data_IF_944295473981
#
_entry.id   IF_944295473981
#
_cell.length_a   1.000
_cell.length_b   1.000
_cell.length_c   1.000
_cell.angle_alpha   90.00
_cell.angle_beta   90.00
_cell.angle_gamma   90.00
#
_symmetry.space_group_name_H-M   'P 1'
#
loop_
_entity.id
_entity.type
_entity.pdbx_description
1 polymer ?
#
# COMPACT_ATOMS: atom_id res chain seq x y z
N UNK A 1 -12.13 29.26 -75.53
CA UNK A 1 -12.00 28.20 -74.52
C UNK A 1 -11.02 27.79 -73.85
N UNK A 2 -11.11 28.48 -72.07
CA UNK A 2 -9.87 28.44 -71.14
C UNK A 2 -10.68 27.41 -70.21
N UNK A 3 -9.68 26.15 -69.91
CA UNK A 3 -10.43 25.85 -68.23
C UNK A 3 -9.52 26.55 -67.24
N UNK A 4 -11.17 26.64 -66.40
CA UNK A 4 -10.41 27.18 -64.95
C UNK A 4 -10.20 26.08 -64.29
N UNK A 5 -8.97 25.66 -63.78
CA UNK A 5 -8.27 25.19 -63.00
C UNK A 5 -8.96 25.31 -61.41
N UNK A 6 -9.64 24.52 -60.75
CA UNK A 6 -10.47 24.95 -59.65
C UNK A 6 -9.10 24.58 -58.50
N UNK A 7 -8.15 24.66 -57.54
CA UNK A 7 -7.57 24.37 -56.43
C UNK A 7 -8.83 24.40 -55.58
N UNK A 8 -8.66 23.24 -55.15
CA UNK A 8 -9.48 22.58 -53.94
C UNK A 8 -8.38 22.35 -52.69
N UNK A 9 -8.51 23.42 -51.97
CA UNK A 9 -7.74 23.39 -51.02
C UNK A 9 -8.09 21.74 -50.07
N UNK A 10 -7.48 21.13 -49.47
CA UNK A 10 -7.97 20.36 -48.21
C UNK A 10 -7.20 20.83 -46.85
N UNK A 11 -8.36 21.45 -46.26
CA UNK A 11 -8.33 21.59 -44.59
C UNK A 11 -8.32 20.72 -44.02
N UNK A 12 -6.91 19.88 -43.49
CA UNK A 12 -7.25 18.74 -42.59
C UNK A 12 -7.64 19.17 -41.00
N UNK A 13 -8.39 18.61 -40.48
CA UNK A 13 -8.94 19.27 -39.00
C UNK A 13 -7.80 18.45 -38.26
N UNK A 14 -7.18 19.80 -37.66
CA UNK A 14 -6.06 19.48 -36.39
C UNK A 14 -6.71 18.83 -35.36
N UNK A 15 -6.65 17.88 -35.15
CA UNK A 15 -7.26 16.92 -33.84
C UNK A 15 -6.40 17.35 -32.31
N UNK A 16 -7.66 18.09 -32.02
CA UNK A 16 -6.90 18.48 -30.63
C UNK A 16 -6.78 17.33 -29.72
N UNK A 17 -5.57 16.53 -28.69
CA UNK A 17 -5.38 15.72 -27.95
C UNK A 17 -5.58 16.66 -26.84
N UNK A 18 -6.49 15.90 -25.84
CA UNK A 18 -7.09 16.52 -25.25
C UNK A 18 -5.79 16.25 -23.60
N UNK A 19 -5.94 17.29 -23.04
CA UNK A 19 -4.06 16.92 -21.97
C UNK A 19 -5.01 15.55 -21.00
N UNK A 20 -4.06 14.84 -20.50
CA UNK A 20 -4.70 14.07 -19.87
C UNK A 20 -4.93 14.85 -18.24
N UNK A 21 -6.24 13.80 -18.18
CA UNK A 21 -6.38 14.27 -16.17
C UNK A 21 -4.86 13.68 -16.03
N UNK A 22 -4.23 14.32 -15.26
CA UNK A 22 -3.37 13.66 -13.84
C UNK A 22 -3.54 14.11 -12.28
N UNK A 23 -4.80 14.66 -12.01
CA UNK A 23 -5.38 14.59 -11.06
C UNK A 23 -6.46 13.48 -10.44
N UNK A 24 -6.83 12.72 -11.18
CA UNK A 24 -7.49 11.54 -10.70
C UNK A 24 -7.29 10.09 -11.49
N UNK A 25 -7.27 9.27 -10.46
CA UNK A 25 -6.91 7.42 -11.55
C UNK A 25 -7.72 7.35 -12.32
N UNK A 26 -7.87 7.53 -13.88
CA UNK A 26 -9.10 6.92 -14.08
C UNK A 26 -10.04 5.73 -13.24
N UNK A 27 -11.31 5.67 -13.31
CA UNK A 27 -11.70 4.86 -12.76
C UNK A 27 -11.85 3.12 -13.90
N UNK A 28 -11.55 3.46 -15.33
CA UNK A 28 -10.78 2.13 -15.57
C UNK A 28 -9.63 1.39 -14.98
N UNK A 29 -8.60 1.71 -14.54
CA UNK A 29 -7.25 1.37 -13.89
C UNK A 29 -7.61 1.38 -12.21
N UNK A 30 -8.31 1.55 -11.76
CA UNK A 30 -9.23 1.27 -10.84
C UNK A 30 -9.69 0.19 -10.55
N UNK A 31 -10.85 0.06 -11.34
CA UNK A 31 -11.34 -1.60 -11.61
C UNK A 31 -10.62 -2.35 -11.82
N UNK A 32 -9.75 -2.22 -13.26
CA UNK A 32 -9.20 -3.19 -13.60
C UNK A 32 -7.71 -3.56 -13.85
N UNK A 33 -7.12 -2.78 -12.57
CA UNK A 33 -5.74 -3.26 -12.26
C UNK A 33 -5.79 -4.39 -11.60
N UNK A 34 -4.46 -5.35 -12.10
CA UNK A 34 -4.23 -6.78 -11.40
C UNK A 34 -3.58 -6.14 -10.00
N UNK A 35 -4.09 -6.49 -8.88
CA UNK A 35 -3.82 -6.69 -7.98
C UNK A 35 -2.58 -7.44 -7.64
N UNK A 36 -1.29 -7.32 -7.19
CA UNK A 36 -0.50 -8.12 -6.84
C UNK A 36 -0.23 -8.60 -5.57
N UNK A 37 -0.52 -9.91 -5.13
CA UNK A 37 -0.86 -10.62 -4.42
C UNK A 37 -0.05 -12.49 -4.38
N UNK A 38 1.13 -12.39 -3.02
CA UNK A 38 1.69 -11.37 -2.17
C UNK A 38 2.33 -10.07 -2.67
N UNK A 39 2.25 -8.78 -1.54
CA UNK A 39 3.22 -7.88 -2.71
C UNK A 39 4.20 -7.82 -3.22
N UNK A 40 4.84 -7.44 -3.76
CA UNK A 40 6.27 -7.58 -4.37
C UNK A 40 7.22 -6.69 -4.35
N UNK A 41 8.32 -7.15 -3.84
CA UNK A 41 9.36 -6.32 -4.24
C UNK A 41 9.89 -6.09 -5.44
N UNK A 42 10.34 -5.24 -6.12
CA UNK A 42 11.05 -4.97 -7.35
C UNK A 42 12.05 -4.22 -7.11
N UNK A 43 13.03 -4.37 -8.12
CA UNK A 43 14.38 -3.84 -8.38
C UNK A 43 14.17 -2.84 -9.70
N UNK A 44 14.97 -1.66 -9.39
CA UNK A 44 14.92 -0.96 -10.73
C UNK A 44 16.54 -1.46 -11.43
N UNK A 45 16.16 -1.85 -12.60
CA UNK A 45 17.06 -2.41 -13.94
C UNK A 45 17.35 -1.52 -14.68
N UNK A 46 16.79 0.09 -14.76
CA UNK A 46 16.63 0.94 -15.35
C UNK A 46 17.97 1.65 -15.90
N UNK A 47 18.70 1.86 -17.22
CA UNK A 47 19.71 2.56 -17.39
C UNK A 47 19.27 4.26 -16.94
N UNK A 48 18.30 4.37 -17.19
CA UNK A 48 18.00 6.12 -16.92
C UNK A 48 16.66 6.37 -15.51
N UNK A 49 16.44 6.81 -15.30
CA UNK A 49 15.43 7.06 -14.06
C UNK A 49 14.16 6.85 -14.67
N UNK A 50 13.68 6.55 -13.53
CA UNK A 50 11.90 5.78 -13.89
C UNK A 50 11.78 7.38 -13.18
N UNK A 51 10.79 8.01 -13.44
CA UNK A 51 9.90 8.81 -12.78
C UNK A 51 8.89 8.61 -12.64
N UNK A 52 8.22 8.68 -11.39
CA UNK A 52 6.59 8.54 -11.05
C UNK A 52 6.01 9.25 -11.78
N UNK A 53 4.46 9.15 -11.94
CA UNK A 53 3.89 9.44 -12.55
C UNK A 53 2.14 9.29 -11.49
N UNK A 54 1.61 10.84 -11.61
CA UNK A 54 0.23 10.58 -10.37
C UNK A 54 -0.44 9.54 -10.97
N UNK A 55 -0.73 9.05 -12.24
CA UNK A 55 -1.81 8.17 -12.85
C UNK A 55 -0.78 7.54 -14.03
N UNK A 56 -1.16 6.54 -14.21
CA UNK A 56 -0.43 5.24 -15.37
C UNK A 56 -0.49 5.98 -16.74
N UNK A 57 -0.13 7.67 -16.86
CA UNK A 57 -0.22 7.61 -18.15
C UNK A 57 1.16 8.76 -18.54
N UNK A 58 1.90 8.62 -19.64
CA UNK A 58 3.30 9.78 -19.68
C UNK A 58 3.21 10.84 -19.72
N UNK A 59 1.98 11.35 -19.61
CA UNK A 59 2.27 12.86 -19.96
C UNK A 59 1.50 13.48 -18.16
N UNK A 60 1.45 12.27 -17.40
CA UNK A 60 1.51 12.70 -15.48
C UNK A 60 2.34 12.39 -15.10
N UNK A 61 3.54 12.89 -15.86
CA UNK A 61 5.06 12.61 -14.78
C UNK A 61 5.36 13.44 -14.05
N UNK A 62 5.60 13.21 -13.09
CA UNK A 62 6.61 14.48 -11.30
C UNK A 62 7.92 14.18 -11.58
N UNK A 63 8.21 15.24 -11.24
CA UNK A 63 9.94 15.55 -11.06
C UNK A 63 10.61 14.24 -9.87
N UNK A 64 9.65 13.94 -9.43
CA UNK A 64 10.17 12.61 -8.27
C UNK A 64 10.83 11.32 -9.44
N UNK A 65 11.56 10.44 -8.85
CA UNK A 65 12.03 9.38 -9.86
C UNK A 65 13.33 8.60 -8.82
N UNK A 66 13.36 7.09 -9.19
CA UNK A 66 14.18 6.07 -8.66
C UNK A 66 15.16 5.87 -9.97
N UNK A 67 15.71 5.51 -9.36
CA UNK A 67 17.45 4.94 -10.37
C UNK A 67 17.94 3.55 -10.14
N UNK A 68 18.68 3.07 -10.95
CA UNK A 68 18.96 1.51 -10.80
C UNK A 68 19.22 1.35 -9.55
N UNK A 69 19.18 0.06 -8.81
CA UNK A 69 19.17 -0.59 -7.50
C UNK A 69 18.37 0.03 -6.59
N UNK A 70 17.43 1.00 -6.66
CA UNK A 70 16.28 1.46 -5.80
C UNK A 70 15.37 0.05 -5.86
N UNK A 71 15.30 0.06 -4.84
CA UNK A 71 13.76 -0.97 -4.59
C UNK A 71 12.38 -0.46 -4.25
N UNK A 72 11.77 -1.35 -5.04
CA UNK A 72 10.25 -0.53 -4.87
C UNK A 72 9.27 -1.55 -4.28
N UNK A 73 8.55 -1.03 -3.44
CA UNK A 73 7.19 -1.97 -3.36
C UNK A 73 6.06 -1.94 -4.14
N UNK A 74 5.82 -2.90 -4.86
CA UNK A 74 4.72 -3.14 -6.16
C UNK A 74 3.56 -3.59 -5.45
N UNK A 75 1.85 -2.94 -5.79
CA UNK A 75 0.92 -3.41 -5.52
C UNK A 75 0.43 -3.65 -6.59
N UNK A 76 0.08 -3.24 -7.73
CA UNK A 76 -0.70 -3.33 -8.60
C UNK A 76 -0.19 -2.95 -9.92
N UNK A 77 -0.61 -4.19 -10.91
CA UNK A 77 -0.04 -4.10 -12.40
C UNK A 77 -1.19 -3.65 -13.34
N UNK A 78 -1.04 -2.45 -14.04
CA UNK A 78 -1.54 -2.59 -14.68
C UNK A 78 -1.27 -1.77 -16.57
N UNK A 79 -1.43 -2.59 -17.35
CA UNK A 79 -0.67 -2.42 -18.31
C UNK A 79 0.82 -2.04 -19.25
N UNK A 80 1.52 -2.47 -17.99
CA UNK A 80 3.14 -1.87 -17.90
C UNK A 80 3.48 -1.05 -17.27
N UNK A 81 2.31 -0.68 -16.37
CA UNK A 81 2.72 0.30 -15.28
C UNK A 81 2.53 -0.43 -13.97
N UNK A 82 2.82 0.10 -13.08
CA UNK A 82 3.17 -0.63 -11.69
C UNK A 82 2.67 0.54 -10.81
N UNK A 83 1.83 0.64 -9.75
CA UNK A 83 1.75 1.26 -8.62
C UNK A 83 2.66 0.95 -7.97
N UNK A 84 3.66 1.71 -7.30
CA UNK A 84 4.45 1.30 -6.18
C UNK A 84 4.74 2.46 -5.26
N UNK A 85 5.53 2.33 -4.41
CA UNK A 85 5.61 2.94 -2.90
C UNK A 85 7.58 2.20 -3.01
N UNK A 86 8.26 3.93 -2.96
CA UNK A 86 9.75 3.85 -2.61
C UNK A 86 9.69 4.74 -1.10
N UNK A 87 10.59 3.62 -0.80
CA UNK A 87 11.45 4.89 0.98
C UNK A 87 12.98 5.37 0.69
N UNK A 88 13.04 6.55 0.45
CA UNK A 88 14.44 6.60 0.55
C UNK A 88 15.25 6.27 1.70
N UNK A 89 16.58 6.68 1.96
CA UNK A 89 17.35 6.29 2.95
C UNK A 89 17.14 7.05 4.01
N UNK A 90 16.15 8.53 4.27
CA UNK A 90 15.59 9.14 5.42
C UNK A 90 14.15 8.57 5.86
N UNK A 91 13.45 7.65 5.05
CA UNK A 91 12.70 6.93 5.43
C UNK A 91 11.09 7.46 5.07
N UNK A 92 11.57 8.64 4.32
CA UNK A 92 10.72 9.59 3.34
C UNK A 92 9.70 8.37 2.19
N UNK A 93 8.69 8.54 2.19
CA UNK A 93 8.10 7.62 1.35
C UNK A 93 7.09 8.41 -0.18
N UNK A 94 7.65 7.84 -1.26
CA UNK A 94 6.60 8.25 -2.34
C UNK A 94 6.28 6.95 -3.07
N UNK A 95 4.75 7.33 -3.77
CA UNK A 95 4.07 6.37 -3.83
C UNK A 95 3.60 7.11 -5.25
N UNK A 96 3.05 6.10 -6.50
CA UNK A 96 2.73 6.57 -7.40
C UNK A 96 3.06 5.14 -8.77
N UNK A 97 2.48 5.85 -10.25
CA UNK A 97 3.11 4.94 -10.93
C UNK A 97 4.68 5.50 -11.43
N UNK A 98 4.83 3.95 -12.04
CA UNK A 98 6.03 3.72 -12.86
C UNK A 98 5.70 2.74 -14.01
N UNK A 99 6.95 3.14 -14.99
CA UNK A 99 6.84 2.08 -16.12
C UNK A 99 7.73 0.48 -15.49
N UNK A 100 6.87 -0.68 -15.89
CA UNK A 100 7.28 -1.58 -15.49
C UNK A 100 8.51 -1.90 -16.41
N UNK A 101 9.13 -1.06 -17.26
CA UNK A 101 10.05 -1.69 -18.23
C UNK A 101 11.14 -1.06 -17.62
N UNK A 102 11.87 -1.90 -17.62
CA UNK A 102 13.23 -1.63 -16.31
C UNK A 102 13.08 -2.03 -14.84
N UNK A 103 11.72 -2.92 -14.36
CA UNK A 103 11.57 -3.43 -13.14
C UNK A 103 12.45 -4.60 -13.02
N UNK A 104 12.22 -5.63 -11.95
CA UNK A 104 12.62 -6.84 -11.94
C UNK A 104 12.20 -7.22 -10.48
N UNK A 105 11.49 -8.50 -10.21
CA UNK A 105 11.12 -8.87 -9.44
C UNK A 105 11.99 -9.14 -8.21
N UNK A 106 12.58 -9.21 -7.13
CA UNK A 106 13.20 -9.29 -6.14
C UNK A 106 13.18 -10.48 -4.82
N UNK A 107 11.47 -10.19 -5.12
CA UNK A 107 10.71 -11.16 -3.95
C UNK A 107 9.73 -10.94 -3.84
N UNK A 108 8.77 -11.17 -2.45
CA UNK A 108 7.64 -10.40 -2.28
C UNK A 108 7.77 -10.31 -0.69
N UNK A 109 7.13 -9.12 -0.45
CA UNK A 109 7.14 -8.54 0.78
C UNK A 109 6.71 -9.50 2.04
N UNK A 110 7.19 -9.44 2.88
CA UNK A 110 7.06 -10.69 3.72
C UNK A 110 7.35 -12.28 3.94
N UNK A 111 8.51 -12.35 2.73
CA UNK A 111 8.97 -13.80 2.21
C UNK A 111 10.32 -13.15 2.25
N UNK A 112 10.76 -11.94 1.83
CA UNK A 112 12.28 -12.12 1.64
C UNK A 112 13.27 -12.07 2.91
N UNK A 113 13.65 -13.29 3.07
CA UNK A 113 14.24 -13.87 4.58
C UNK A 113 15.63 -13.54 4.12
N UNK A 114 15.71 -12.22 3.78
CA UNK A 114 17.22 -11.70 3.55
C UNK A 114 17.46 -9.91 3.95
N UNK A 115 15.73 -9.38 3.86
CA UNK A 115 15.22 -8.00 4.34
C UNK A 115 14.52 -8.20 5.59
N UNK A 116 13.92 -9.42 5.91
CA UNK A 116 13.03 -9.56 7.26
C UNK A 116 14.27 -9.56 8.36
N UNK A 117 13.77 -8.50 9.47
CA UNK A 117 15.15 -8.68 10.29
C UNK A 117 14.81 -10.03 10.69
N UNK A 118 15.78 -10.69 10.91
CA UNK A 118 15.95 -12.08 11.78
C UNK A 118 14.80 -11.94 12.98
N UNK A 119 13.54 -13.18 12.55
CA UNK A 119 12.12 -12.79 13.35
C UNK A 119 12.46 -12.02 14.56
N UNK A 120 12.00 -11.03 14.57
CA UNK A 120 11.99 -9.77 15.64
C UNK A 120 12.17 -10.83 16.74
N UNK A 121 13.55 -10.75 17.46
CA UNK A 121 13.76 -11.85 18.20
C UNK A 121 12.76 -12.42 18.94
N UNK A 122 12.04 -14.04 18.38
CA UNK A 122 10.61 -14.33 18.33
C UNK A 122 9.98 -14.17 19.72
N UNK A 123 9.20 -13.11 19.47
CA UNK A 123 8.41 -12.98 20.58
C UNK A 123 8.31 -14.08 22.43
N UNK A 124 8.75 -13.43 23.02
CA UNK A 124 8.83 -14.07 23.69
C UNK A 124 7.61 -15.59 24.08
N UNK A 125 8.00 -16.77 23.89
CA UNK A 125 7.09 -17.83 23.64
C UNK A 125 6.04 -17.49 24.56
N UNK A 126 4.82 -16.95 24.32
CA UNK A 126 4.32 -16.21 25.51
C UNK A 126 3.12 -17.82 25.68
N UNK A 127 2.34 -18.33 26.55
CA UNK A 127 1.38 -19.15 27.05
C UNK A 127 0.57 -18.86 25.73
N UNK A 128 -0.03 -19.47 25.48
CA UNK A 128 -1.27 -19.36 24.24
C UNK A 128 -2.20 -18.71 24.08
N UNK A 129 -3.07 -18.75 25.82
CA UNK A 129 -3.91 -17.77 26.22
C UNK A 129 -3.57 -16.03 26.33
N UNK A 130 -2.45 -16.68 26.88
CA UNK A 130 -1.72 -15.04 26.95
C UNK A 130 -1.73 -14.38 25.40
N UNK A 131 -0.80 -15.48 24.51
CA UNK A 131 -0.41 -14.95 23.18
C UNK A 131 -1.81 -14.88 22.54
N UNK A 132 -3.26 -15.64 22.41
CA UNK A 132 -4.84 -14.44 21.93
C UNK A 132 -4.88 -13.26 22.29
N UNK A 133 -4.58 -13.41 23.73
CA UNK A 133 -5.43 -12.37 24.18
C UNK A 133 -4.20 -10.65 23.48
N UNK A 134 -3.00 -11.05 23.90
CA UNK A 134 -2.29 -9.78 23.45
C UNK A 134 -2.21 -9.57 21.70
N UNK A 135 -2.52 -10.85 20.83
CA UNK A 135 -3.17 -10.39 19.50
C UNK A 135 -4.09 -9.44 19.97
N UNK A 136 -4.87 -9.66 20.15
CA UNK A 136 -6.35 -8.83 20.57
C UNK A 136 -6.04 -7.58 20.90
N UNK A 137 -5.14 -7.59 21.94
CA UNK A 137 -4.88 -5.91 22.28
C UNK A 137 -4.31 -4.98 20.75
N UNK A 138 -3.52 -5.73 20.53
CA UNK A 138 -2.80 -5.04 19.21
C UNK A 138 -3.32 -4.94 18.21
N UNK A 139 -4.87 -5.44 17.80
CA UNK A 139 -5.37 -5.38 16.79
C UNK A 139 -6.50 -4.30 17.19
N UNK A 140 -7.55 -4.28 18.35
CA UNK A 140 -8.24 -3.46 18.98
C UNK A 140 -7.94 -2.03 18.97
N UNK A 141 -6.28 -1.87 19.50
CA UNK A 141 -5.58 -0.86 19.32
C UNK A 141 -5.51 0.18 18.25
N UNK A 142 -5.58 -1.11 17.15
CA UNK A 142 -4.77 -0.21 15.62
C UNK A 142 -6.40 0.27 15.27
N UNK A 143 -7.47 -0.50 15.74
CA UNK A 143 -8.74 0.16 15.10
C UNK A 143 -9.26 1.20 16.19
N UNK A 144 -8.41 1.64 16.97
CA UNK A 144 -9.14 2.74 17.83
C UNK A 144 -9.06 4.08 17.38
N UNK A 145 -9.88 4.51 17.42
CA UNK A 145 -10.84 5.92 16.46
C UNK A 145 -10.42 5.79 15.33
N UNK A 146 -10.57 5.04 14.68
CA UNK A 146 -10.94 4.89 13.00
C UNK A 146 -11.74 5.10 12.34
N UNK A 147 -13.15 5.26 13.43
CA UNK A 147 -14.33 5.29 13.22
C UNK A 147 -15.02 6.71 13.39
N UNK A 148 -15.53 7.86 12.69
CA UNK A 148 -16.13 9.35 13.46
C UNK A 148 -17.24 9.03 13.46
N UNK A 149 -17.99 8.15 13.26
CA UNK A 149 -19.43 8.02 13.44
C UNK A 149 -20.58 8.43 12.44
N UNK A 150 -19.80 8.63 11.42
CA UNK A 150 -20.85 8.78 10.08
C UNK A 150 -21.53 7.91 9.46
N UNK A 151 -21.77 6.90 9.64
CA UNK A 151 -22.17 5.56 9.72
C UNK A 151 -21.86 4.86 8.11
N UNK A 152 -21.17 5.94 7.22
CA UNK A 152 -20.18 5.32 6.24
C UNK A 152 -20.24 3.62 6.08
N UNK A 153 -19.75 3.13 4.79
CA UNK A 153 -19.41 1.78 4.55
C UNK A 153 -18.39 1.31 5.44
N UNK A 154 -17.28 2.20 5.85
CA UNK A 154 -16.00 2.30 6.72
C UNK A 154 -16.39 2.12 7.64
N UNK A 155 -16.81 2.78 8.38
CA UNK A 155 -17.39 2.82 9.93
C UNK A 155 -17.66 1.56 10.38
N UNK A 156 -18.94 0.95 9.03
CA UNK A 156 -19.65 -0.58 9.16
C UNK A 156 -18.74 -1.39 9.27
N UNK A 157 -17.76 -1.41 8.45
CA UNK A 157 -16.64 -2.66 8.52
C UNK A 157 -15.79 -2.36 9.85
N UNK A 158 -15.31 -1.04 10.10
CA UNK A 158 -14.53 -1.08 11.45
C UNK A 158 -15.51 -1.82 12.63
N UNK A 159 -16.49 -1.18 12.43
CA UNK A 159 -17.23 -1.68 13.78
C UNK A 159 -17.69 -3.33 13.54
N UNK A 160 -17.96 -4.08 12.36
CA UNK A 160 -18.15 -5.13 12.74
C UNK A 160 -16.56 -5.86 13.19
N UNK A 161 -15.40 -5.23 12.31
CA UNK A 161 -14.08 -6.46 13.14
C UNK A 161 -13.94 -5.98 14.07
N UNK A 162 -14.24 -4.91 15.06
CA UNK A 162 -14.20 -4.53 16.54
C UNK A 162 -14.99 -5.83 17.20
N UNK A 163 -16.38 -5.70 16.72
CA UNK A 163 -17.14 -6.92 17.47
C UNK A 163 -16.58 -8.20 16.82
N UNK A 164 -15.95 -8.52 15.89
CA UNK A 164 -15.50 -9.67 16.01
C UNK A 164 -14.12 -10.40 16.63
N UNK A 165 -13.35 -9.20 16.62
CA UNK A 165 -12.23 -9.09 18.02
C UNK A 165 -12.56 -9.15 19.18
N UNK A 166 -13.95 -8.94 19.48
CA UNK A 166 -14.78 -8.54 20.87
C UNK A 166 -13.95 -7.77 21.71
N UNK A 167 -13.98 -6.83 21.10
CA UNK A 167 -13.12 -5.42 21.75
C UNK A 167 -13.84 -4.88 22.91
N UNK A 168 -15.31 -5.09 22.85
CA UNK A 168 -16.00 -4.86 23.91
C UNK A 168 -15.78 -5.45 25.31
N UNK A 169 -15.20 -6.92 25.23
CA UNK A 169 -14.66 -7.54 26.24
C UNK A 169 -13.54 -7.33 26.69
N UNK A 170 -12.27 -6.99 26.08
CA UNK A 170 -10.97 -6.94 25.85
C UNK A 170 -10.25 -6.03 27.38
N UNK A 171 -11.10 -5.49 28.26
CA UNK A 171 -10.55 -4.99 29.25
C UNK A 171 -10.71 -5.75 30.32
N UNK A 172 -11.97 -7.16 30.11
CA UNK A 172 -11.92 -7.69 31.24
C UNK A 172 -11.34 -9.01 31.05
N UNK A 173 -11.00 -9.58 29.79
CA UNK A 173 -10.03 -10.47 29.53
C UNK A 173 -8.72 -10.03 29.65
N UNK A 174 -8.12 -8.62 29.85
CA UNK A 174 -6.90 -8.49 29.97
C UNK A 174 -6.66 -8.39 31.59
N UNK A 175 -7.60 -7.87 32.78
CA UNK A 175 -7.49 -8.26 33.77
C UNK A 175 -7.68 -9.44 34.31
N UNK A 176 -8.84 -10.31 33.40
CA UNK A 176 -8.05 -11.78 33.38
C UNK A 176 -7.33 -12.66 33.48
N UNK A 177 -6.02 -11.81 32.33
CA UNK A 177 -4.80 -12.80 31.85
C UNK A 177 -3.98 -12.04 33.23
N UNK A 178 -3.94 -10.90 33.16
CA UNK A 178 -3.03 -10.23 34.50
C UNK A 178 -3.30 -10.72 35.70
N UNK A 179 -4.36 -11.26 36.08
CA UNK A 179 -4.62 -12.07 37.58
C UNK A 179 -3.98 -13.64 37.62
N UNK A 180 -4.02 -14.05 35.96
CA UNK A 180 -3.41 -15.56 36.04
C UNK A 180 -2.35 -15.83 35.93
N UNK A 181 -1.47 -14.68 35.51
CA UNK A 181 -0.50 -14.44 34.72
C UNK A 181 0.16 -13.53 35.78
N UNK A 182 -0.58 -13.54 37.00
CA UNK A 182 0.45 -12.14 37.85
C UNK A 182 1.90 -12.44 38.49
N UNK A 183 2.55 -13.41 38.09
CA UNK A 183 3.94 -13.83 38.71
C UNK A 183 5.20 -13.72 36.94
N UNK A 184 3.79 -13.89 36.04
CA UNK A 184 4.98 -13.91 34.69
C UNK A 184 5.02 -12.02 34.55
N UNK A 185 6.12 -11.52 34.38
CA UNK A 185 6.51 -10.15 33.78
C UNK A 185 7.04 -9.99 32.50
N UNK A 186 6.83 -11.51 31.83
CA UNK A 186 6.87 -11.33 30.20
C UNK A 186 5.74 -11.83 30.01
N UNK A 187 4.37 -11.77 30.29
CA UNK A 187 3.24 -11.30 29.73
C UNK A 187 2.54 -10.16 30.22
N UNK A 188 2.71 -10.13 31.40
CA UNK A 188 2.53 -8.21 32.00
C UNK A 188 3.17 -7.28 30.99
N UNK A 189 4.38 -7.30 30.71
CA UNK A 189 5.06 -6.39 29.46
C UNK A 189 4.46 -6.50 28.26
N UNK A 190 4.07 -7.60 27.74
CA UNK A 190 3.48 -7.67 26.52
C UNK A 190 2.35 -7.62 26.25
N UNK A 191 1.51 -7.25 27.03
CA UNK A 191 0.11 -6.43 27.37
C UNK A 191 0.30 -5.08 27.13
N UNK A 192 0.97 -4.53 27.81
CA UNK A 192 1.12 -3.17 27.99
C UNK A 192 1.62 -2.20 26.82
N UNK A 193 2.87 -2.93 26.00
CA UNK A 193 3.04 -3.04 24.67
C UNK A 193 2.11 -3.31 23.26
N UNK A 194 1.56 -3.99 23.68
CA UNK A 194 0.63 -4.50 22.73
C UNK A 194 -0.64 -3.04 22.90
N UNK A 195 -0.88 -2.49 23.78
CA UNK A 195 -2.00 -1.53 24.30
C UNK A 195 -1.28 -0.02 23.03
N UNK A 196 -0.09 0.09 23.17
CA UNK A 196 0.34 1.54 22.94
C UNK A 196 0.05 1.75 20.87
N UNK A 197 -0.17 2.08 19.97
CA UNK A 197 -0.04 2.35 19.13
C UNK A 197 1.09 2.79 18.28
#
# INVERSE_FOLDING_TARGET
MKPLLLLAALLLPASAVAAPRCDKLPLRVEREQAAIRPVQRMIVTAARPLYFHSVPDRGCATPVFVVRDNALTAYSEWKGWYSVQHSNEKGEMTSGWVRGQGLKTAGTLGLDTRILPAPAAAAPKLPPDAAGVVDRVAMCAHFAGESNGDQSEQDKRISATMTELRCDSLEADVAALRKKHSNDPAVLKAVEQAATP
#
